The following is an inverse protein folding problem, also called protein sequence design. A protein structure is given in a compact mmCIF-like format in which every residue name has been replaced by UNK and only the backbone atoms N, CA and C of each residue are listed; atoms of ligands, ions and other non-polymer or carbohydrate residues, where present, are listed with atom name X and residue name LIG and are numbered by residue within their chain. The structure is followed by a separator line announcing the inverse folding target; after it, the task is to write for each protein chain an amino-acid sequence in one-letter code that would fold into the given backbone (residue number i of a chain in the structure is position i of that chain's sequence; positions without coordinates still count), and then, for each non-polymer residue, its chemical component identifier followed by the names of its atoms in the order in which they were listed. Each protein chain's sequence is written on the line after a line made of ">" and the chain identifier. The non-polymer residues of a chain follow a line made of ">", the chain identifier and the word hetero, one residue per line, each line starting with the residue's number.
data_IF_812607483348
#
_entry.id   IF_812607483348
#
_cell.length_a   1.000
_cell.length_b   1.000
_cell.length_c   1.000
_cell.angle_alpha   90.00
_cell.angle_beta   90.00
_cell.angle_gamma   90.00
#
_symmetry.space_group_name_H-M   'P 1'
#
loop_
_entity.id
_entity.type
_entity.pdbx_description
1 polymer ?
#
# COMPACT_ATOMS: atom_id res chain seq x y z
N UNK A 1 -15.70 29.03 18.92
CA UNK A 1 -17.21 28.42 18.57
C UNK A 1 -18.02 29.90 19.52
N UNK A 2 -19.21 29.87 18.95
CA UNK A 2 -20.38 30.45 19.72
C UNK A 2 -21.55 29.17 19.60
N UNK A 3 -21.83 29.17 20.97
CA UNK A 3 -23.02 27.88 21.01
C UNK A 3 -24.43 28.87 21.71
N UNK A 4 -25.40 28.27 20.34
CA UNK A 4 -26.98 28.66 20.72
C UNK A 4 -27.60 27.07 21.34
N UNK A 5 -27.26 27.00 22.32
CA UNK A 5 -27.94 25.46 23.43
C UNK A 5 -29.43 25.47 23.02
N UNK A 6 -30.17 26.69 22.85
CA UNK A 6 -31.88 26.33 22.20
C UNK A 6 -31.92 25.90 20.74
N UNK A 7 -31.40 26.13 19.94
CA UNK A 7 -31.58 25.31 18.62
C UNK A 7 -30.26 24.83 18.43
N UNK A 8 -29.29 24.36 19.42
CA UNK A 8 -28.70 23.18 19.18
C UNK A 8 -27.48 23.95 18.24
N UNK A 9 -27.17 24.72 17.91
CA UNK A 9 -26.26 25.29 16.49
C UNK A 9 -25.20 25.81 17.31
N UNK A 10 -23.81 25.39 16.46
CA UNK A 10 -22.67 26.66 16.81
C UNK A 10 -22.56 27.24 15.47
N UNK A 11 -21.89 28.41 15.30
CA UNK A 11 -21.09 28.99 14.96
C UNK A 11 -19.34 29.20 14.84
N UNK A 12 -18.86 29.45 13.63
CA UNK A 12 -17.46 29.36 13.88
C UNK A 12 -16.95 30.74 14.47
N UNK A 13 -16.65 31.16 15.48
CA UNK A 13 -16.20 32.98 15.50
C UNK A 13 -14.50 32.88 15.50
N UNK A 14 -13.93 31.70 15.70
CA UNK A 14 -13.05 32.29 15.35
C UNK A 14 -12.09 30.75 14.80
N UNK A 15 -11.07 31.46 13.87
CA UNK A 15 -10.23 29.67 13.07
C UNK A 15 -8.88 30.56 12.94
N UNK A 16 -8.27 29.57 13.54
CA UNK A 16 -6.76 30.24 13.29
C UNK A 16 -6.26 28.44 12.54
N UNK A 17 -4.87 29.40 11.44
CA UNK A 17 -4.88 28.55 10.38
C UNK A 17 -2.87 28.23 10.67
N UNK A 18 -2.87 26.92 11.40
CA UNK A 18 -1.66 26.83 11.77
C UNK A 18 -0.89 26.16 10.86
N UNK A 19 -0.91 25.81 9.39
CA UNK A 19 -0.38 24.96 8.61
C UNK A 19 -1.05 25.30 7.26
N UNK A 20 -0.09 25.20 6.03
CA UNK A 20 -1.04 25.67 4.72
C UNK A 20 -0.12 25.02 3.78
N UNK A 21 -0.16 23.94 2.90
CA UNK A 21 0.96 23.95 1.60
C UNK A 21 -0.06 23.69 0.56
N UNK A 22 1.03 24.55 -0.69
CA UNK A 22 0.03 24.86 -1.61
C UNK A 22 1.11 24.04 -2.48
N UNK A 23 1.30 23.29 -3.60
CA UNK A 23 1.90 22.70 -4.92
C UNK A 23 2.75 23.66 -5.65
N UNK A 24 2.00 24.57 -5.83
CA UNK A 24 2.38 26.20 -6.35
C UNK A 24 2.72 27.11 -5.79
N UNK A 25 3.16 27.37 -4.59
CA UNK A 25 3.54 28.57 -3.42
C UNK A 25 4.36 27.86 -2.41
N UNK A 26 5.59 28.36 -2.75
CA UNK A 26 6.65 28.47 -2.12
C UNK A 26 7.35 29.09 -1.31
N UNK A 27 6.62 30.03 -1.31
CA UNK A 27 7.09 31.63 -0.79
C UNK A 27 6.35 32.17 0.45
N UNK A 28 7.32 31.93 1.59
CA UNK A 28 6.90 32.10 3.21
C UNK A 28 6.07 33.17 3.19
N UNK A 29 6.46 34.47 2.93
CA UNK A 29 5.49 35.70 3.01
C UNK A 29 4.26 35.65 3.01
N UNK A 30 4.24 34.90 1.33
CA UNK A 30 2.61 34.63 0.49
C UNK A 30 1.93 33.65 1.51
N UNK A 31 2.40 32.37 1.55
CA UNK A 31 2.08 31.68 3.09
C UNK A 31 1.32 32.37 3.95
N UNK A 32 2.33 33.64 4.69
CA UNK A 32 1.71 33.68 5.68
C UNK A 32 0.44 34.67 5.51
N UNK A 33 0.50 35.37 4.34
CA UNK A 33 -1.04 35.94 3.62
C UNK A 33 -2.03 35.49 3.99
N UNK A 34 -1.98 34.14 3.21
CA UNK A 34 -2.99 33.23 2.92
C UNK A 34 -3.68 32.71 4.02
N UNK A 35 -2.39 32.51 5.17
CA UNK A 35 -2.77 31.91 6.18
C UNK A 35 -3.81 32.43 7.00
N UNK A 36 -3.36 34.11 6.93
CA UNK A 36 -4.23 35.25 7.74
C UNK A 36 -5.32 35.05 7.38
N UNK A 37 -5.58 35.33 5.77
CA UNK A 37 -6.60 35.45 4.84
C UNK A 37 -8.10 34.69 5.01
N UNK A 38 -7.19 33.59 5.39
CA UNK A 38 -8.15 32.42 5.74
C UNK A 38 -8.91 32.57 6.68
N UNK A 39 -8.02 32.57 7.70
CA UNK A 39 -8.10 33.05 9.09
C UNK A 39 -9.23 33.93 9.51
N UNK A 40 -9.01 34.86 8.99
CA UNK A 40 -9.99 36.21 9.06
C UNK A 40 -11.56 35.86 7.83
N UNK A 41 -11.26 35.12 7.16
CA UNK A 41 -12.65 35.41 6.33
C UNK A 41 -13.24 33.87 6.11
N UNK A 42 -12.74 32.64 6.58
CA UNK A 42 -13.57 31.69 6.69
C UNK A 42 -14.41 31.33 7.99
N UNK A 43 -14.42 32.33 9.05
CA UNK A 43 -15.39 32.51 10.41
C UNK A 43 -16.31 32.92 9.92
N UNK A 44 -16.54 34.29 8.58
CA UNK A 44 -17.31 35.41 7.97
C UNK A 44 -18.31 34.44 7.49
N UNK A 45 -18.21 33.16 6.56
CA UNK A 45 -18.52 32.81 5.43
C UNK A 45 -19.21 31.22 6.06
N UNK A 46 -19.07 31.02 7.35
CA UNK A 46 -19.43 29.63 7.45
C UNK A 46 -20.66 29.75 8.47
N UNK A 47 -21.70 28.71 7.48
CA UNK A 47 -22.69 28.92 8.28
C UNK A 47 -22.87 28.19 9.74
N UNK A 48 -23.57 28.62 10.40
CA UNK A 48 -24.20 27.85 11.39
C UNK A 48 -24.63 26.59 11.32
N UNK A 49 -23.78 25.72 12.35
CA UNK A 49 -23.60 24.14 11.59
C UNK A 49 -24.43 23.45 12.98
N UNK A 50 -25.15 21.99 13.25
CA UNK A 50 -25.49 21.69 13.83
C UNK A 50 -24.37 20.99 14.62
N UNK A 51 -24.50 21.66 16.34
CA UNK A 51 -23.79 20.55 17.47
C UNK A 51 -24.11 19.29 17.14
N UNK A 52 -25.07 18.84 16.78
CA UNK A 52 -25.24 17.06 17.20
C UNK A 52 -24.27 16.29 15.76
N UNK A 53 -24.31 17.04 14.66
CA UNK A 53 -23.82 16.79 13.47
C UNK A 53 -22.12 16.82 13.79
N UNK A 54 -21.56 18.00 14.76
CA UNK A 54 -20.36 18.24 14.96
C UNK A 54 -19.72 17.17 15.94
N UNK A 55 -20.49 17.36 17.30
CA UNK A 55 -20.46 15.94 18.31
C UNK A 55 -20.19 14.41 17.01
N UNK A 56 -20.93 13.81 16.26
CA UNK A 56 -21.11 12.67 15.73
C UNK A 56 -19.92 12.73 14.91
N UNK A 57 -19.35 13.90 14.54
CA UNK A 57 -18.27 13.73 13.76
C UNK A 57 -17.12 13.72 14.12
N UNK A 58 -16.85 13.85 15.58
CA UNK A 58 -16.30 13.89 17.11
C UNK A 58 -16.13 12.83 17.34
N UNK A 59 -16.97 12.07 16.98
CA UNK A 59 -17.26 10.64 18.15
C UNK A 59 -16.91 9.65 16.99
N UNK A 60 -17.05 10.06 15.81
CA UNK A 60 -16.39 9.13 14.20
C UNK A 60 -15.07 9.66 14.53
N UNK A 61 -14.07 10.91 14.65
CA UNK A 61 -12.95 11.50 14.95
C UNK A 61 -12.12 11.18 16.19
N UNK A 62 -12.59 10.26 17.02
CA UNK A 62 -12.13 9.38 18.20
C UNK A 62 -11.43 8.54 16.99
N UNK A 63 -10.25 8.61 16.88
CA UNK A 63 -9.43 6.88 16.88
C UNK A 63 -10.14 6.05 18.02
N UNK A 64 -10.95 5.76 17.79
CA UNK A 64 -11.04 4.66 18.74
C UNK A 64 -9.24 3.68 18.95
N UNK A 65 -9.28 3.59 20.00
CA UNK A 65 -8.05 2.22 20.33
C UNK A 65 -8.66 1.02 19.31
N UNK A 66 -9.01 1.04 18.42
CA UNK A 66 -9.22 -0.45 17.77
C UNK A 66 -8.19 -0.62 17.66
N UNK A 67 -7.94 -1.78 18.78
CA UNK A 67 -6.58 -2.97 18.53
C UNK A 67 -6.43 -3.49 17.79
N UNK A 68 -5.54 -2.70 16.95
CA UNK A 68 -5.46 -3.02 15.56
C UNK A 68 -4.15 -3.97 15.37
N UNK A 69 -3.84 -5.20 14.86
CA UNK A 69 -3.28 -6.09 14.93
C UNK A 69 -1.98 -5.66 14.10
N UNK A 70 -0.58 -5.39 15.04
CA UNK A 70 0.67 -5.05 14.84
C UNK A 70 1.36 -6.44 14.01
N UNK A 71 0.87 -7.49 13.86
CA UNK A 71 1.63 -8.51 13.57
C UNK A 71 1.45 -8.43 12.40
N UNK A 72 3.05 -8.98 11.96
CA UNK A 72 3.18 -8.82 10.31
C UNK A 72 1.94 -9.73 9.56
N UNK A 73 1.80 -9.18 8.44
CA UNK A 73 0.89 -9.92 6.93
C UNK A 73 2.58 -10.96 6.76
N UNK A 74 2.02 -12.18 6.40
CA UNK A 74 3.08 -12.76 5.95
C UNK A 74 3.52 -12.43 4.27
N UNK A 75 4.95 -12.11 4.87
CA UNK A 75 5.89 -11.35 4.08
C UNK A 75 6.83 -12.11 3.56
N UNK A 76 6.18 -11.93 1.96
CA UNK A 76 7.19 -13.38 1.13
C UNK A 76 8.51 -12.79 0.31
N UNK A 77 9.50 -13.40 0.03
CA UNK A 77 10.76 -13.14 -0.25
C UNK A 77 10.51 -13.83 -1.46
N UNK A 78 10.96 -13.03 -2.78
CA UNK A 78 11.82 -13.88 -3.99
C UNK A 78 12.97 -12.78 -4.67
N UNK A 79 13.67 -13.79 -5.30
CA UNK A 79 14.79 -13.01 -6.11
C UNK A 79 15.15 -12.91 -7.09
N UNK A 80 13.77 -12.95 -7.88
CA UNK A 80 12.93 -12.82 -9.30
C UNK A 80 12.07 -11.92 -9.10
N UNK A 81 11.20 -11.69 -10.79
CA UNK A 81 10.46 -10.80 -10.81
C UNK A 81 9.40 -11.62 -10.40
N UNK A 82 8.25 -11.34 -9.48
CA UNK A 82 7.24 -11.95 -9.21
C UNK A 82 6.06 -10.82 -9.23
N UNK A 83 4.80 -11.43 -9.06
CA UNK A 83 3.39 -11.02 -8.99
C UNK A 83 2.34 -11.30 -7.48
N UNK A 84 1.97 -10.82 -6.56
CA UNK A 84 1.45 -11.46 -5.79
C UNK A 84 0.08 -11.16 -5.77
N UNK A 85 -0.38 -12.69 -6.19
CA UNK A 85 -1.76 -12.98 -5.88
C UNK A 85 -2.51 -13.44 -4.64
N UNK A 86 -3.25 -12.47 -4.77
CA UNK A 86 -4.46 -12.10 -3.61
C UNK A 86 -5.75 -12.98 -3.14
N UNK A 87 -6.03 -13.83 -2.58
CA UNK A 87 -7.78 -14.33 -2.60
C UNK A 87 -8.01 -14.43 -1.26
N UNK A 88 -8.87 -14.07 -0.86
CA UNK A 88 -9.68 -13.55 1.08
C UNK A 88 -9.61 -15.08 1.42
N UNK A 89 -8.95 -15.40 1.94
CA UNK A 89 -9.39 -17.14 2.08
C UNK A 89 -9.68 -18.01 1.10
N UNK A 90 -10.32 -18.81 1.61
CA UNK A 90 -10.49 -20.21 0.76
C UNK A 90 -11.18 -19.72 -0.84
N UNK A 91 -10.44 -20.88 -1.80
CA UNK A 91 -11.10 -19.97 -3.02
C UNK A 91 -12.48 -19.97 -3.05
N UNK A 92 -13.38 -18.91 -3.68
CA UNK A 92 -14.86 -19.66 -3.87
C UNK A 92 -15.20 -19.08 -5.18
N UNK A 93 -15.41 -20.43 -5.85
CA UNK A 93 -15.71 -20.56 -7.06
C UNK A 93 -17.41 -20.01 -7.52
N UNK A 94 -17.30 -19.37 -8.53
CA UNK A 94 -18.81 -18.98 -8.89
C UNK A 94 -18.85 -19.25 -10.73
N UNK A 95 -19.52 -19.69 -11.00
CA UNK A 95 -20.06 -19.47 -12.68
C UNK A 95 -20.09 -18.40 -13.37
N UNK A 96 -19.00 -18.38 -14.21
CA UNK A 96 -19.51 -17.50 -15.15
C UNK A 96 -20.66 -17.68 -16.27
N UNK A 97 -21.55 -16.81 -16.08
CA UNK A 97 -22.60 -17.07 -17.03
C UNK A 97 -22.38 -17.59 -18.87
N UNK A 98 -22.94 -18.26 -19.11
CA UNK A 98 -22.45 -18.43 -20.69
C UNK A 98 -21.42 -18.80 -21.49
N UNK A 99 -20.20 -18.94 -20.18
CA UNK A 99 -18.89 -19.31 -20.56
C UNK A 99 -18.57 -20.77 -20.01
N UNK A 100 -19.07 -21.59 -19.49
CA UNK A 100 -18.51 -22.95 -19.05
C UNK A 100 -17.77 -22.77 -18.23
N UNK A 101 -16.89 -21.48 -17.36
CA UNK A 101 -15.82 -21.70 -16.82
C UNK A 101 -16.64 -21.36 -15.34
N UNK A 102 -15.92 -21.20 -14.21
CA UNK A 102 -15.88 -20.70 -12.51
C UNK A 102 -15.17 -19.98 -12.65
N UNK A 103 -14.87 -18.71 -11.55
CA UNK A 103 -13.87 -18.09 -11.41
C UNK A 103 -13.82 -17.69 -10.01
N UNK A 104 -12.92 -17.19 -9.26
CA UNK A 104 -12.71 -17.11 -8.00
C UNK A 104 -13.07 -15.50 -7.88
N UNK A 105 -13.87 -15.67 -7.08
CA UNK A 105 -14.77 -14.15 -6.64
C UNK A 105 -14.06 -13.44 -5.66
N UNK A 106 -13.65 -13.68 -4.74
CA UNK A 106 -12.84 -13.64 -3.53
C UNK A 106 -11.13 -13.22 -3.88
N UNK A 107 -11.28 -12.81 -5.13
CA UNK A 107 -9.78 -12.66 -5.90
C UNK A 107 -9.97 -11.40 -6.60
N UNK A 108 -9.16 -10.24 -6.63
CA UNK A 108 -9.33 -9.26 -7.37
C UNK A 108 -8.70 -9.72 -8.91
N UNK A 109 -7.98 -10.87 -8.45
CA UNK A 109 -7.16 -10.79 -10.30
C UNK A 109 -8.79 -12.37 -10.84
N UNK A 110 -8.42 -12.17 -12.31
CA UNK A 110 -9.12 -13.26 -12.99
C UNK A 110 -8.20 -14.59 -12.66
N UNK A 111 -8.90 -15.15 -11.82
CA UNK A 111 -8.31 -16.77 -11.18
C UNK A 111 -9.83 -17.42 -12.13
N UNK A 112 -9.57 -18.38 -13.28
CA UNK A 112 -10.84 -19.11 -13.59
C UNK A 112 -10.40 -20.42 -13.74
N UNK A 113 -11.09 -21.38 -13.98
CA UNK A 113 -11.05 -22.70 -14.57
C UNK A 113 -12.13 -23.15 -15.36
N UNK A 114 -11.94 -24.06 -16.02
CA UNK A 114 -12.94 -24.94 -16.95
C UNK A 114 -13.25 -25.71 -16.45
N UNK A 115 -14.90 -26.11 -15.79
CA UNK A 115 -15.54 -26.95 -15.20
C UNK A 115 -14.70 -28.66 -15.03
N UNK A 116 -15.03 -29.82 -16.01
CA UNK A 116 -14.61 -31.11 -15.54
C UNK A 116 -12.99 -30.84 -15.53
N UNK A 117 -12.56 -29.91 -15.61
CA UNK A 117 -10.90 -30.01 -16.20
C UNK A 117 -10.45 -29.33 -15.23
N UNK A 118 -9.58 -29.87 -13.95
CA UNK A 118 -8.67 -29.40 -13.15
C UNK A 118 -7.53 -27.80 -13.72
N UNK A 119 -7.77 -27.85 -14.85
CA UNK A 119 -6.81 -27.10 -15.68
C UNK A 119 -7.17 -25.27 -14.97
N UNK A 120 -6.52 -24.85 -14.20
CA UNK A 120 -6.70 -23.35 -13.76
C UNK A 120 -6.18 -22.25 -14.91
N UNK A 121 -6.71 -21.09 -15.25
CA UNK A 121 -6.28 -20.29 -15.95
C UNK A 121 -6.06 -18.88 -14.51
N UNK A 122 -4.98 -18.09 -15.02
CA UNK A 122 -4.78 -16.69 -14.71
C UNK A 122 -4.49 -15.73 -16.10
N UNK A 123 -5.15 -15.07 -16.08
CA UNK A 123 -4.94 -13.93 -17.01
C UNK A 123 -4.81 -12.61 -16.53
N UNK A 124 -3.76 -11.61 -17.29
CA UNK A 124 -3.36 -10.00 -17.59
C UNK A 124 -3.75 -10.24 -18.88
N UNK A 125 -3.69 -8.94 -19.53
CA UNK A 125 -3.82 -7.94 -20.71
C UNK A 125 -2.47 -8.92 -21.63
N UNK A 126 -1.38 -9.28 -20.80
CA UNK A 126 -0.34 -9.42 -22.02
C UNK A 126 0.34 -10.62 -21.78
N UNK A 127 0.01 -11.61 -20.76
CA UNK A 127 0.32 -12.64 -20.08
C UNK A 127 -0.57 -13.78 -19.20
N UNK A 128 -0.48 -15.08 -19.72
CA UNK A 128 -1.68 -16.20 -19.25
C UNK A 128 -0.74 -17.21 -18.39
N UNK A 129 -1.12 -17.70 -17.63
CA UNK A 129 -0.66 -18.74 -16.45
C UNK A 129 -1.62 -19.59 -16.50
N UNK A 130 -0.90 -21.28 -16.04
CA UNK A 130 -1.84 -22.29 -16.18
C UNK A 130 -1.46 -23.32 -14.60
N UNK A 131 -2.12 -23.64 -13.92
CA UNK A 131 -1.51 -24.85 -13.23
C UNK A 131 -2.94 -25.72 -12.93
N UNK A 132 -2.46 -26.65 -11.86
CA UNK A 132 -3.44 -27.26 -11.60
C UNK A 132 -4.24 -27.57 -10.22
N UNK A 133 -3.55 -26.55 -9.41
CA UNK A 133 -3.85 -26.49 -8.16
C UNK A 133 -3.39 -24.68 -7.87
N UNK A 134 -4.43 -23.87 -6.95
CA UNK A 134 -4.51 -22.68 -7.05
C UNK A 134 -3.30 -22.52 -6.19
N UNK A 135 -2.67 -22.99 -5.02
CA UNK A 135 -1.97 -22.50 -4.37
C UNK A 135 -0.28 -23.62 -4.90
N UNK A 136 -0.65 -23.86 -6.01
CA UNK A 136 0.51 -24.96 -7.09
C UNK A 136 1.00 -23.84 -7.85
N UNK A 137 2.18 -24.59 -8.48
CA UNK A 137 3.55 -23.74 -9.36
C UNK A 137 2.36 -23.68 -11.03
N UNK A 138 2.62 -21.98 -10.87
CA UNK A 138 1.83 -21.13 -12.46
C UNK A 138 3.18 -21.22 -13.19
N UNK A 139 2.57 -21.68 -14.67
CA UNK A 139 3.41 -21.95 -15.43
C UNK A 139 2.95 -21.21 -16.77
N UNK A 140 3.75 -20.12 -17.59
CA UNK A 140 3.35 -19.47 -18.25
C UNK A 140 2.64 -20.16 -19.49
N UNK A 141 1.80 -19.82 -20.84
CA UNK A 141 0.49 -20.29 -21.58
C UNK A 141 0.40 -19.72 -22.72
N UNK A 142 0.20 -19.64 -23.43
CA UNK A 142 -0.07 -19.36 -24.74
C UNK A 142 -1.35 -20.23 -25.19
N UNK A 143 -1.85 -21.03 -24.61
CA UNK A 143 -3.26 -21.91 -24.65
C UNK A 143 -4.47 -21.59 -23.86
N UNK A 144 -4.36 -20.27 -23.68
CA UNK A 144 -5.38 -19.31 -22.37
C UNK A 144 -6.66 -19.38 -23.48
N UNK A 145 -7.77 -20.50 -23.14
CA UNK A 145 -9.38 -19.86 -23.85
C UNK A 145 -9.57 -18.65 -24.41
N UNK A 146 -9.80 -18.63 -25.45
CA UNK A 146 -10.62 -17.08 -26.30
C UNK A 146 -11.43 -16.56 -25.67
N UNK A 147 -12.40 -17.76 -24.99
CA UNK A 147 -13.88 -16.72 -24.18
C UNK A 147 -13.10 -16.33 -23.04
N UNK A 148 -11.93 -16.51 -22.35
CA UNK A 148 -11.42 -15.61 -20.78
C UNK A 148 -10.82 -14.85 -21.82
N UNK A 149 -9.81 -14.86 -22.36
CA UNK A 149 -9.06 -13.90 -23.66
C UNK A 149 -10.10 -12.40 -23.87
N UNK A 150 -11.21 -12.78 -24.23
CA UNK A 150 -12.23 -11.76 -24.54
C UNK A 150 -12.90 -11.30 -23.59
N UNK A 151 -13.08 -12.09 -22.27
CA UNK A 151 -13.81 -11.58 -21.28
C UNK A 151 -12.61 -10.61 -20.30
N UNK A 152 -11.46 -10.81 -20.31
CA UNK A 152 -10.25 -9.83 -19.55
C UNK A 152 -10.10 -8.72 -20.40
N UNK A 153 -10.43 -8.68 -22.06
CA UNK A 153 -10.61 -6.95 -22.69
C UNK A 153 -11.83 -6.80 -22.21
N UNK A 154 -13.14 -7.49 -21.98
CA UNK A 154 -13.87 -6.48 -22.20
C UNK A 154 -14.12 -5.88 -20.77
N UNK A 155 -13.17 -6.52 -19.97
CA UNK A 155 -12.80 -6.30 -17.92
C UNK A 155 -12.07 -4.84 -18.26
N UNK A 156 -11.06 -4.92 -19.03
CA UNK A 156 -10.42 -3.85 -18.90
C UNK A 156 -10.30 -2.87 -19.89
N UNK A 157 -10.89 -1.52 -19.87
CA UNK A 157 -10.81 -0.37 -20.60
C UNK A 157 -9.81 0.24 -20.66
N UNK A 158 -8.57 -0.07 -21.70
CA UNK A 158 -7.60 0.86 -21.33
C UNK A 158 -6.68 0.30 -22.67
N UNK A 159 -5.28 1.01 -22.54
CA UNK A 159 -4.14 0.73 -23.69
C UNK A 159 -3.68 -0.47 -23.52
N UNK A 160 -3.33 -1.57 -24.22
CA UNK A 160 -2.48 -2.03 -24.55
C UNK A 160 -1.21 -2.57 -23.31
N UNK A 161 -1.23 -3.09 -22.41
CA UNK A 161 -0.01 -2.76 -21.72
C UNK A 161 0.95 -3.96 -22.61
N UNK A 162 2.52 -3.28 -22.54
CA UNK A 162 3.21 -3.81 -22.85
C UNK A 162 3.45 -5.64 -22.21
N UNK A 163 4.06 -6.31 -22.57
CA UNK A 163 4.53 -7.74 -22.31
C UNK A 163 5.88 -7.52 -21.82
N UNK A 164 6.05 -7.84 -20.21
CA UNK A 164 7.52 -7.77 -19.80
C UNK A 164 8.09 -8.24 -20.53
N UNK A 165 9.87 -8.40 -20.78
CA UNK A 165 10.95 -8.82 -21.08
C UNK A 165 10.80 -10.36 -20.27
N UNK A 166 10.99 -10.83 -19.18
CA UNK A 166 10.97 -11.13 -17.37
C UNK A 166 9.61 -11.36 -17.67
N UNK A 167 8.84 -12.32 -18.01
CA UNK A 167 7.29 -13.09 -17.27
C UNK A 167 7.58 -12.97 -15.74
N UNK A 168 6.59 -12.66 -14.70
CA UNK A 168 6.99 -12.52 -13.44
C UNK A 168 6.60 -14.11 -13.09
N UNK A 169 7.21 -14.32 -11.74
CA UNK A 169 6.94 -15.54 -11.07
C UNK A 169 5.10 -15.33 -10.25
N UNK A 170 4.35 -16.24 -10.08
CA UNK A 170 3.04 -16.02 -9.75
C UNK A 170 3.23 -16.52 -8.42
N UNK A 171 2.76 -15.58 -7.12
CA UNK A 171 2.97 -15.87 -6.08
C UNK A 171 1.68 -15.85 -5.34
N UNK A 172 0.68 -16.98 -4.97
CA UNK A 172 -0.28 -17.51 -4.33
C UNK A 172 -0.82 -17.00 -3.11
N UNK A 173 -1.38 -16.36 -2.29
CA UNK A 173 -1.63 -16.58 -1.24
C UNK A 173 -3.19 -16.44 -0.74
N UNK A 174 -3.69 -17.10 0.06
CA UNK A 174 -4.61 -16.98 0.60
C UNK A 174 -5.23 -16.42 1.83
N UNK A 175 -4.14 -15.73 2.39
CA UNK A 175 -4.17 -14.60 3.56
C UNK A 175 -3.43 -13.65 3.41
N UNK A 176 -3.66 -12.50 4.26
CA UNK A 176 -2.93 -11.44 3.99
C UNK A 176 -1.17 -11.29 4.08
N UNK A 177 -0.69 -10.93 2.88
CA UNK A 177 0.51 -11.42 2.49
C UNK A 177 1.45 -10.03 1.84
N UNK A 178 2.28 -10.05 2.06
CA UNK A 178 3.22 -8.69 1.47
C UNK A 178 4.06 -9.56 0.71
N UNK A 179 4.47 -9.13 -0.94
CA UNK A 179 5.44 -9.48 -1.61
C UNK A 179 6.91 -8.39 -2.17
N UNK A 180 7.71 -8.67 -1.12
CA UNK A 180 9.29 -8.20 -1.19
C UNK A 180 10.02 -9.23 -2.43
N UNK A 181 10.64 -8.28 -3.37
CA UNK A 181 11.30 -8.85 -4.01
C UNK A 181 12.48 -8.06 -4.64
N UNK A 182 13.26 -8.76 -5.73
CA UNK A 182 14.80 -8.27 -6.09
C UNK A 182 15.00 -8.66 -7.35
N UNK A 183 15.74 -7.97 -8.51
CA UNK A 183 16.45 -8.47 -9.56
C UNK A 183 17.46 -9.57 -9.09
N UNK A 184 17.25 -10.48 -8.78
CA UNK A 184 18.78 -11.60 -8.63
C UNK A 184 18.70 -11.75 -7.01
N UNK A 185 20.08 -11.66 -6.58
CA UNK A 185 20.40 -11.46 -4.90
C UNK A 185 19.96 -10.17 -4.60
N UNK A 186 19.92 -9.89 -3.54
CA UNK A 186 20.43 -8.33 -2.76
C UNK A 186 21.08 -7.89 -3.12
N UNK A 187 21.35 -6.33 -3.83
CA UNK A 187 22.71 -5.69 -3.86
C UNK A 187 22.64 -4.19 -2.99
N UNK A 188 22.93 -4.92 -2.04
CA UNK A 188 23.30 -3.72 -1.00
C UNK A 188 24.22 -2.69 -1.40
N UNK A 189 23.50 -0.99 -0.67
CA UNK A 189 24.35 -0.36 -1.03
C UNK A 189 24.35 0.77 -0.02
N UNK A 190 25.17 1.71 0.15
CA UNK A 190 25.31 3.02 1.60
C UNK A 190 24.28 3.60 1.33
N UNK A 191 23.84 4.09 2.07
CA UNK A 191 23.53 5.66 2.61
C UNK A 191 24.71 6.50 2.98
N UNK A 192 25.19 7.30 2.70
CA UNK A 192 26.32 8.25 2.95
C UNK A 192 25.69 8.70 3.79
N UNK A 193 27.38 8.27 4.68
CA UNK A 193 27.30 8.93 6.41
C UNK A 193 26.44 7.88 7.32
N UNK A 194 25.82 7.09 7.29
CA UNK A 194 24.95 6.22 7.96
C UNK A 194 25.15 5.11 8.08
N UNK A 195 24.68 4.29 9.14
CA UNK A 195 25.28 2.96 9.47
C UNK A 195 23.90 2.14 8.34
N UNK A 196 22.91 2.34 7.43
CA UNK A 196 22.22 1.95 7.12
C UNK A 196 22.26 1.89 5.18
N UNK A 197 22.15 0.19 5.17
CA UNK A 197 22.18 0.22 3.24
C UNK A 197 20.97 -0.13 2.98
N UNK A 198 20.93 0.39 1.87
CA UNK A 198 19.36 -0.31 0.95
C UNK A 198 19.79 -1.20 0.01
N UNK A 199 18.53 -2.41 -0.53
CA UNK A 199 18.88 -2.72 -1.40
C UNK A 199 17.95 -1.99 -2.61
N UNK A 200 19.08 -2.25 -3.83
CA UNK A 200 19.48 -1.21 -4.33
C UNK A 200 18.75 -1.81 -6.06
N UNK A 201 18.74 -3.07 -6.00
CA UNK A 201 17.89 -3.84 -7.38
C UNK A 201 16.72 -4.42 -6.57
N UNK A 202 15.86 -3.83 -5.73
CA UNK A 202 14.33 -3.99 -5.45
C UNK A 202 13.75 -2.58 -5.99
N UNK A 203 12.06 -2.95 -5.89
CA UNK A 203 11.37 -1.87 -5.89
C UNK A 203 10.13 -1.83 -4.53
N UNK A 204 11.09 -2.36 -3.62
CA UNK A 204 10.91 -1.89 -2.45
C UNK A 204 11.80 -1.51 -1.32
N UNK A 205 11.24 -0.71 -0.90
CA UNK A 205 11.88 -0.16 0.25
C UNK A 205 12.93 -0.92 1.34
N UNK A 206 13.63 -1.46 1.14
CA UNK A 206 14.13 -2.47 1.88
C UNK A 206 15.34 -2.46 2.47
N UNK A 207 15.64 -1.59 4.04
CA UNK A 207 16.52 -1.20 4.48
C UNK A 207 18.00 -2.34 5.64
N UNK A 208 18.64 -2.11 5.44
CA UNK A 208 19.22 -3.09 6.38
C UNK A 208 20.78 -2.05 7.65
N UNK A 209 20.48 -2.20 8.89
CA UNK A 209 21.23 -1.56 9.77
C UNK A 209 22.39 -2.88 9.54
N UNK A 210 23.58 -2.05 9.45
CA UNK A 210 24.77 -2.90 9.32
C UNK A 210 25.32 -2.98 11.33
N UNK A 211 24.66 -2.12 12.22
CA UNK A 211 25.02 -2.57 13.65
C UNK A 211 24.46 -3.43 14.12
N UNK A 212 22.94 -3.75 13.92
CA UNK A 212 22.01 -4.44 13.99
C UNK A 212 21.92 -5.50 13.53
N UNK A 213 22.76 -5.95 12.49
CA UNK A 213 22.56 -6.81 11.24
C UNK A 213 21.12 -7.03 10.82
N UNK A 214 19.99 -5.95 10.81
CA UNK A 214 19.08 -6.49 10.61
C UNK A 214 18.26 -5.80 9.18
N UNK A 215 17.21 -6.52 8.41
CA UNK A 215 16.53 -5.68 7.51
C UNK A 215 15.25 -5.06 8.21
N UNK A 216 15.11 -4.03 7.66
CA UNK A 216 13.29 -2.99 8.27
C UNK A 216 13.26 -2.86 7.04
N UNK A 217 11.48 -2.99 6.97
CA UNK A 217 10.66 -2.46 5.47
C UNK A 217 9.46 -1.89 6.42
N UNK A 218 9.08 -0.59 5.40
CA UNK A 218 8.35 0.02 5.59
C UNK A 218 6.40 -1.00 4.88
N UNK A 219 5.34 -1.35 5.81
CA UNK A 219 4.66 -1.84 4.64
C UNK A 219 3.44 -1.30 5.48
N UNK A 220 2.17 -0.13 4.77
CA UNK A 220 1.64 0.34 5.21
C UNK A 220 1.64 1.15 6.50
N UNK A 221 2.77 1.94 6.36
CA UNK A 221 3.03 2.70 7.22
C UNK A 221 3.41 1.94 8.75
N UNK A 222 3.63 0.90 8.75
CA UNK A 222 4.47 0.22 9.81
C UNK A 222 6.09 -0.54 9.59
N UNK A 223 6.60 -0.31 10.45
CA UNK A 223 8.02 -1.08 10.04
C UNK A 223 7.82 -2.73 11.14
N UNK A 224 8.85 -3.44 10.12
CA UNK A 224 9.05 -4.33 10.17
C UNK A 224 10.08 -4.71 10.13
N UNK A 225 10.95 -5.70 11.20
CA UNK A 225 12.42 -6.31 10.96
C UNK A 225 12.89 -7.85 11.17
N UNK A 226 13.48 -8.03 10.51
CA UNK A 226 14.25 -9.40 10.33
C UNK A 226 15.54 -9.50 10.24
N UNK A 227 15.85 -10.93 10.90
CA UNK A 227 17.79 -10.74 10.31
C UNK A 227 17.71 -11.48 8.84
N UNK A 228 16.96 -11.97 8.13
CA UNK A 228 17.19 -12.31 6.85
C UNK A 228 15.50 -11.81 5.97
N UNK A 229 15.64 -11.56 4.87
CA UNK A 229 14.93 -11.50 3.81
C UNK A 229 14.20 -12.80 3.51
N UNK A 230 15.14 -14.40 3.38
CA UNK A 230 14.43 -15.13 3.46
C UNK A 230 13.65 -16.47 4.25
N UNK A 231 13.83 -16.31 5.29
CA UNK A 231 13.70 -16.51 6.52
C UNK A 231 12.28 -16.36 7.27
N UNK A 232 11.78 -15.26 6.45
CA UNK A 232 10.62 -14.53 7.20
C UNK A 232 10.37 -14.18 8.52
N UNK A 233 11.17 -14.59 9.56
CA UNK A 233 10.82 -13.88 10.46
C UNK A 233 10.89 -12.26 11.17
N UNK A 234 9.76 -11.90 10.61
CA UNK A 234 9.11 -10.42 10.93
C UNK A 234 8.58 -10.29 11.93
N UNK A 235 9.26 -9.33 12.64
CA UNK A 235 8.26 -8.61 13.77
C UNK A 235 8.30 -7.01 13.95
N UNK A 236 7.18 -6.64 14.55
CA UNK A 236 6.94 -5.31 14.64
C UNK A 236 7.60 -4.37 15.07
N UNK A 237 8.14 -3.44 14.52
CA UNK A 237 8.65 -2.30 15.48
C UNK A 237 8.02 -0.96 15.27
N UNK A 238 7.94 -0.37 16.45
CA UNK A 238 7.22 1.11 16.13
C UNK A 238 8.50 1.90 15.81
N UNK A 239 7.55 2.93 14.93
CA UNK A 239 8.90 4.17 14.59
C UNK A 239 9.52 4.77 15.21
N UNK A 240 9.25 4.78 16.87
CA UNK A 240 10.13 5.33 17.99
C UNK A 240 10.97 4.30 18.53
N UNK A 241 11.84 3.33 17.65
CA UNK A 241 12.30 1.99 18.19
C UNK A 241 13.24 1.54 17.23
N UNK A 242 13.29 2.61 15.95
CA UNK A 242 14.07 2.39 14.67
C UNK A 242 15.37 2.64 15.21
N UNK A 243 16.68 2.16 14.81
CA UNK A 243 17.95 3.00 14.92
C UNK A 243 17.79 4.20 14.17
N UNK A 244 18.63 5.08 15.00
CA UNK A 244 18.60 6.60 15.22
C UNK A 244 19.09 6.58 13.65
N UNK A 245 19.44 6.22 12.70
CA UNK A 245 19.93 6.68 11.63
C UNK A 245 18.75 6.93 11.20
N UNK A 246 17.83 6.30 10.81
CA UNK A 246 16.95 5.89 10.03
C UNK A 246 16.11 7.51 9.72
N UNK A 247 16.46 8.01 11.15
CA UNK A 247 15.84 9.84 11.08
C UNK A 247 16.58 10.57 10.26
N UNK A 248 17.79 10.00 9.82
CA UNK A 248 18.58 11.10 9.35
C UNK A 248 19.10 11.25 7.58
N UNK A 249 18.55 10.05 7.46
CA UNK A 249 18.28 9.51 5.83
C UNK A 249 18.02 10.99 5.16
N UNK A 250 18.95 11.01 4.14
CA UNK A 250 18.81 12.60 3.37
C UNK A 250 17.84 12.99 2.76
N UNK A 251 17.39 14.20 2.97
CA UNK A 251 15.53 14.25 2.26
C UNK A 251 15.99 14.40 0.68
N UNK A 252 15.20 13.93 -0.47
CA UNK A 252 15.28 14.11 -1.78
C UNK A 252 16.20 12.61 -2.14
N UNK A 253 16.90 11.84 -1.14
CA UNK A 253 17.70 10.43 -1.80
C UNK A 253 16.57 9.67 -2.56
N UNK A 254 16.96 9.03 -3.03
CA UNK A 254 16.37 7.32 -3.13
C UNK A 254 15.14 6.73 -2.44
N UNK A 255 15.58 7.09 -1.34
CA UNK A 255 15.14 6.14 0.23
C UNK A 255 14.55 7.35 1.29
N UNK A 256 13.51 8.51 0.47
CA UNK A 256 13.62 9.47 1.68
C UNK A 256 12.05 9.29 1.59
N UNK A 257 11.34 8.17 0.68
CA UNK A 257 9.78 8.47 1.15
C UNK A 257 9.32 7.87 2.91
N UNK A 258 10.71 6.95 3.41
CA UNK A 258 10.44 6.16 4.52
C UNK A 258 10.14 7.23 5.42
N UNK A 259 10.87 8.55 5.40
CA UNK A 259 11.04 9.35 6.37
C UNK A 259 9.30 9.93 7.32
N UNK A 260 8.45 9.87 6.38
CA UNK A 260 7.07 10.19 6.63
C UNK A 260 6.54 8.86 7.81
N UNK A 261 7.54 7.95 7.89
CA UNK A 261 7.18 6.84 8.81
C UNK A 261 8.25 6.87 10.03
N UNK A 262 9.30 7.63 10.28
CA UNK A 262 9.73 7.69 11.16
C UNK A 262 9.88 9.02 12.38
N UNK A 263 9.73 8.15 13.15
CA UNK A 263 8.90 9.24 14.62
C UNK A 263 10.43 10.26 14.76
N UNK A 264 9.72 11.39 14.74
CA UNK A 264 10.62 12.42 14.93
C UNK A 264 10.82 13.33 14.07
N UNK A 265 10.83 12.99 12.32
CA UNK A 265 11.26 13.58 11.68
C UNK A 265 10.31 14.67 10.91
N UNK A 266 10.28 15.42 10.21
CA UNK A 266 9.68 16.79 9.44
C UNK A 266 8.74 16.08 8.57
N UNK A 267 8.93 14.86 8.22
CA UNK A 267 8.10 14.32 7.14
C UNK A 267 7.14 13.20 7.71
N UNK A 268 7.24 13.36 9.03
CA UNK A 268 6.31 12.26 9.74
C UNK A 268 4.69 13.17 10.28
#
# INVERSE_FOLDING_TARGET
>A
LEVDRDSRMATLSMLNVTDARFPSLTDPERLAEVKAFLSAEIPKHVAPFSIDRLIASLDDGKAEDANYSTAPPNILYRDRPSVLVLIDGDPIWEAMEDSGYERVVNSPFLLARKGKSNTLYLGSQSLWYTATDVKGLWTLTDKAPQDLQKLLAQAEEGQAVEKPETPPEVVVSTKPAELLQTEGKPELKTVEGLGILYVANSPNDILMDINGQAYYVLLSGRWYSAKSLEAGDWSYVSSEKLPADFAQIPEGSDKDVVLASVAGTQAA
#
